data_IF_821785751766
#
_entry.id   IF_821785751766
#
_cell.length_a   1.000
_cell.length_b   1.000
_cell.length_c   1.000
_cell.angle_alpha   90.00
_cell.angle_beta   90.00
_cell.angle_gamma   90.00
#
_symmetry.space_group_name_H-M   'P 1'
#
loop_
_entity.id
_entity.type
_entity.pdbx_description
1 polymer ?
#
# COMPACT_ATOMS: atom_id res chain seq x y z
N UNK A 1 7.34 14.56 -3.36
CA UNK A 1 6.23 14.72 -3.20
C UNK A 1 5.99 13.81 -2.64
N UNK A 2 5.01 13.38 -1.54
CA UNK A 2 4.67 11.88 -0.72
C UNK A 2 3.94 10.75 -1.58
N UNK A 3 4.25 9.80 -1.32
CA UNK A 3 3.87 8.59 -2.44
C UNK A 3 2.76 8.57 -2.26
N UNK A 4 1.95 9.14 -0.64
CA UNK A 4 0.50 8.91 -1.15
C UNK A 4 -0.17 9.84 -1.74
N UNK A 5 -0.14 9.92 -3.09
CA UNK A 5 -0.59 10.51 -3.86
C UNK A 5 -2.03 10.19 -4.93
N UNK A 6 -2.32 11.25 -5.61
CA UNK A 6 -3.58 10.41 -6.27
C UNK A 6 -3.19 9.52 -7.37
N UNK A 7 -2.38 9.23 -7.80
CA UNK A 7 -1.75 8.21 -8.81
C UNK A 7 -1.54 7.17 -7.96
N UNK A 8 -1.08 7.29 -6.64
CA UNK A 8 -1.98 5.76 -5.54
C UNK A 8 -3.25 5.56 -5.36
N UNK A 9 -4.08 6.72 -5.44
CA UNK A 9 -4.89 6.47 -4.97
C UNK A 9 -6.22 5.77 -6.29
N UNK A 10 -5.24 6.09 -8.01
CA UNK A 10 -5.61 5.91 -8.91
C UNK A 10 -5.49 4.19 -8.85
N UNK A 11 -4.64 4.11 -8.81
CA UNK A 11 -3.48 2.41 -8.87
C UNK A 11 -4.79 1.42 -7.76
N UNK A 12 -5.13 1.85 -6.63
CA UNK A 12 -5.95 1.49 -5.93
C UNK A 12 -7.52 1.36 -6.50
N UNK A 13 -7.44 2.59 -7.03
CA UNK A 13 -9.50 2.39 -7.32
C UNK A 13 -9.39 1.14 -8.70
N UNK A 14 -8.43 1.07 -9.30
CA UNK A 14 -7.99 0.32 -10.52
C UNK A 14 -7.91 -1.05 -10.01
N UNK A 15 -7.11 -1.48 -8.88
CA UNK A 15 -6.98 -2.76 -8.21
C UNK A 15 -8.37 -3.25 -8.18
N UNK A 16 -9.37 -2.18 -7.31
CA UNK A 16 -10.87 -2.41 -6.44
C UNK A 16 -11.69 -2.54 -8.09
N UNK A 17 -11.66 -2.18 -9.10
CA UNK A 17 -12.53 -2.29 -10.45
C UNK A 17 -13.35 -1.23 -9.52
N UNK A 18 -13.13 -0.28 -9.50
CA UNK A 18 -13.85 1.02 -9.09
C UNK A 18 -13.67 2.20 -9.83
N UNK A 19 -14.42 3.20 -9.94
CA UNK A 19 -14.03 4.61 -10.56
C UNK A 19 -13.63 5.42 -9.57
N UNK A 20 -12.29 6.02 -9.21
CA UNK A 20 -12.31 7.00 -8.53
C UNK A 20 -12.44 8.25 -8.40
N UNK A 21 -13.68 8.28 -9.25
CA UNK A 21 -14.05 10.28 -9.24
C UNK A 21 -13.55 11.02 -9.77
N UNK A 22 -13.81 12.36 -9.59
CA UNK A 22 -12.35 13.53 -10.14
C UNK A 22 -11.79 13.75 -8.66
N UNK A 23 -10.44 13.63 -8.70
CA UNK A 23 -9.47 13.85 -7.63
C UNK A 23 -8.76 14.91 -7.84
N UNK A 24 -8.74 15.70 -6.42
CA UNK A 24 -8.60 17.14 -6.76
C UNK A 24 -7.18 16.98 -5.14
N UNK A 25 -6.44 17.87 -5.49
CA UNK A 25 -5.32 18.30 -4.36
C UNK A 25 -6.28 19.65 -3.41
N UNK A 26 -6.58 19.17 -2.28
CA UNK A 26 -6.66 20.80 -1.77
C UNK A 26 -6.13 20.30 -0.15
N UNK A 27 -5.16 21.62 -0.57
CA UNK A 27 -4.21 21.68 0.71
C UNK A 27 -3.62 20.83 1.48
N UNK A 28 -3.08 20.34 0.91
CA UNK A 28 -1.88 18.81 1.05
C UNK A 28 -2.59 17.71 1.03
N UNK A 29 -4.28 17.61 1.04
CA UNK A 29 -4.82 16.42 1.00
C UNK A 29 -5.24 15.95 -0.33
N UNK A 30 -5.63 14.56 -0.47
CA UNK A 30 -6.57 14.05 -1.82
C UNK A 30 -7.61 14.35 -1.15
N UNK A 31 -8.40 14.83 -1.79
CA UNK A 31 -10.05 14.83 -2.34
C UNK A 31 -10.47 13.94 -3.51
N UNK A 32 -11.97 13.35 -3.26
CA UNK A 32 -12.09 12.74 -3.85
C UNK A 32 -13.60 12.73 -4.55
N UNK A 33 -14.30 13.61 -5.35
CA UNK A 33 -15.49 14.14 -5.57
C UNK A 33 -16.50 12.77 -6.45
N UNK A 34 -17.10 11.86 -6.01
CA UNK A 34 -17.44 11.07 -6.21
C UNK A 34 -19.04 11.56 -6.13
N UNK A 35 -19.67 11.05 -7.20
CA UNK A 35 -21.53 11.76 -7.33
C UNK A 35 -21.97 10.43 -6.81
N UNK A 36 -22.05 10.40 -5.35
CA UNK A 36 -23.18 9.72 -4.41
C UNK A 36 -24.47 10.52 -4.97
N UNK A 37 -25.22 9.42 -5.15
CA UNK A 37 -26.90 9.58 -5.24
C UNK A 37 -26.99 10.20 -4.05
N UNK A 38 -27.33 11.68 -4.67
CA UNK A 38 -28.39 12.52 -2.90
C UNK A 38 -27.10 13.50 -2.35
N UNK A 39 -26.33 14.15 -3.11
CA UNK A 39 -25.34 15.56 -3.19
C UNK A 39 -24.74 15.00 -2.14
N UNK A 40 -23.78 14.39 -1.62
CA UNK A 40 -23.32 14.31 -0.69
C UNK A 40 -21.89 14.95 -0.67
N UNK A 41 -20.87 15.54 0.09
CA UNK A 41 -20.05 15.85 0.42
C UNK A 41 -18.69 15.28 -0.09
N UNK A 42 -17.91 15.55 -0.78
CA UNK A 42 -16.52 15.67 -1.37
C UNK A 42 -16.15 14.32 -0.02
N UNK A 43 -15.39 13.36 -0.74
CA UNK A 43 -14.55 12.31 0.62
C UNK A 43 -13.34 12.83 0.66
N UNK A 44 -12.80 13.47 1.59
CA UNK A 44 -11.01 13.94 1.92
C UNK A 44 -10.52 12.94 2.78
N UNK A 45 -9.31 13.25 2.23
CA UNK A 45 -7.88 12.00 3.07
C UNK A 45 -7.77 11.09 2.48
N UNK A 46 -6.19 10.42 2.93
CA UNK A 46 -6.44 9.32 1.72
C UNK A 46 -6.67 8.16 1.97
N UNK A 47 -6.73 8.15 3.86
CA UNK A 47 -7.02 6.70 3.98
C UNK A 47 -8.54 6.74 4.10
N UNK A 48 -9.53 7.49 4.24
CA UNK A 48 -11.06 7.78 3.62
C UNK A 48 -11.49 7.38 2.46
N UNK A 49 -11.01 7.79 1.48
CA UNK A 49 -10.90 7.29 -0.03
C UNK A 49 -10.60 6.10 -0.37
N UNK A 50 -9.21 5.54 0.42
CA UNK A 50 -9.03 4.23 0.02
C UNK A 50 -9.84 3.62 0.71
N UNK A 51 -10.55 3.62 2.21
CA UNK A 51 -11.54 2.60 2.48
C UNK A 51 -12.82 3.23 1.63
N UNK A 52 -13.38 4.24 1.07
CA UNK A 52 -14.35 4.53 0.22
C UNK A 52 -14.64 3.53 -0.97
N UNK A 53 -13.49 3.47 -1.49
CA UNK A 53 -13.25 3.13 -2.53
C UNK A 53 -13.88 1.57 -2.12
N UNK A 54 -12.69 0.63 -1.42
CA UNK A 54 -12.85 -0.57 -1.01
C UNK A 54 -14.31 -1.06 -0.48
N UNK A 55 -15.02 -0.27 0.22
CA UNK A 55 -16.84 -0.68 0.59
C UNK A 55 -17.39 -0.41 -0.32
N UNK A 56 -17.44 0.14 -1.46
CA UNK A 56 -17.77 0.47 -2.90
C UNK A 56 -17.45 -0.39 -3.88
N UNK A 57 -16.30 -1.25 -3.63
CA UNK A 57 -15.96 -2.23 -4.58
C UNK A 57 -16.94 -3.79 -4.63
N UNK A 58 -16.20 -4.71 -5.20
CA UNK A 58 -17.26 -6.03 -5.22
C UNK A 58 -16.60 -6.68 -4.27
N UNK A 59 -15.65 -6.55 -3.20
CA UNK A 59 -14.81 -6.97 -2.81
C UNK A 59 -14.41 -6.78 -1.32
N UNK A 60 -15.48 -5.89 -0.57
CA UNK A 60 -15.45 -5.26 0.54
C UNK A 60 -14.61 -5.83 1.77
N UNK A 61 -14.53 -6.96 1.85
CA UNK A 61 -14.08 -7.87 2.26
C UNK A 61 -12.61 -7.60 2.58
N UNK A 62 -11.83 -7.33 1.84
CA UNK A 62 -10.51 -6.70 1.69
C UNK A 62 -10.13 -5.45 2.60
N UNK A 63 -11.20 -5.13 3.51
CA UNK A 63 -11.24 -4.20 4.92
C UNK A 63 -10.53 -5.37 6.03
N UNK A 64 -11.27 -6.78 6.26
CA UNK A 64 -10.62 -7.31 7.25
C UNK A 64 -12.03 -7.89 7.54
N UNK A 65 -12.17 -9.26 7.72
CA UNK A 65 -13.31 -9.80 7.94
C UNK A 65 -13.94 -9.37 9.85
N UNK A 66 -12.48 -9.80 10.66
CA UNK A 66 -12.46 -9.91 11.92
C UNK A 66 -12.28 -8.00 12.46
N UNK A 67 -12.67 -8.05 13.52
CA UNK A 67 -12.31 -6.68 14.44
C UNK A 67 -11.40 -6.28 14.53
N UNK A 68 -10.41 -7.10 15.00
CA UNK A 68 -8.75 -7.36 14.48
C UNK A 68 -8.47 -7.02 13.40
N UNK A 69 -8.07 -7.39 12.54
CA UNK A 69 -8.01 -7.16 11.26
C UNK A 69 -8.13 -6.16 10.91
N UNK A 70 -9.61 -6.02 11.01
CA UNK A 70 -9.99 -4.04 10.81
C UNK A 70 -8.95 -3.06 10.97
N UNK A 71 -9.10 -3.23 12.67
CA UNK A 71 -8.13 -2.48 12.98
C UNK A 71 -6.60 -2.16 13.01
N UNK A 72 -6.06 -3.26 13.06
CA UNK A 72 -5.09 -3.60 12.18
C UNK A 72 -4.52 -2.89 10.60
N UNK A 73 -5.50 -3.18 9.89
CA UNK A 73 -5.32 -2.44 8.67
C UNK A 73 -5.73 -1.13 8.54
N UNK A 74 -6.37 -0.52 9.41
CA UNK A 74 -6.99 1.06 9.86
C UNK A 74 -5.12 1.34 10.00
N UNK A 75 -4.75 0.87 10.88
CA UNK A 75 -3.31 1.42 11.56
C UNK A 75 -2.28 1.66 10.51
N UNK A 76 -2.34 0.50 9.64
CA UNK A 76 -1.32 0.68 8.42
C UNK A 76 -1.56 1.32 7.10
N UNK A 77 -3.02 1.82 7.29
CA UNK A 77 -3.13 3.03 6.19
C UNK A 77 -2.66 4.41 6.74
N UNK A 78 -2.39 4.13 8.19
CA UNK A 78 -2.61 5.22 8.85
C UNK A 78 -0.64 5.56 8.52
N UNK A 79 -0.21 4.00 8.43
CA UNK A 79 1.50 4.13 8.98
C UNK A 79 1.71 4.44 7.46
N UNK A 80 0.60 4.35 6.59
CA UNK A 80 1.24 4.35 5.40
C UNK A 80 1.74 5.96 4.68
N UNK A 81 0.93 6.91 5.64
CA UNK A 81 0.22 8.23 5.47
C UNK A 81 1.60 8.51 5.93
N UNK A 82 1.88 8.73 7.19
CA UNK A 82 2.32 9.03 8.11
C UNK A 82 4.01 8.79 8.44
N UNK A 83 4.46 8.09 7.91
CA UNK A 83 5.74 7.42 7.70
C UNK A 83 5.95 6.75 6.64
N UNK A 84 5.27 6.00 5.74
CA UNK A 84 5.84 5.60 4.64
C UNK A 84 5.66 6.33 3.27
N UNK A 85 5.23 7.57 3.38
CA UNK A 85 5.03 8.58 2.26
C UNK A 85 5.92 9.22 2.08
N UNK A 86 6.85 9.23 3.22
CA UNK A 86 8.66 10.04 3.00
C UNK A 86 9.19 8.63 2.96
N UNK A 87 9.16 7.83 2.72
CA UNK A 87 10.14 6.17 2.52
C UNK A 87 11.21 6.12 1.67
N UNK A 88 10.72 7.00 0.45
CA UNK A 88 12.14 7.58 -0.82
C UNK A 88 12.96 8.55 0.09
N UNK A 89 12.60 9.29 0.86
CA UNK A 89 13.95 9.98 1.70
C UNK A 89 15.21 9.05 2.36
N UNK A 90 16.05 9.12 2.39
CA UNK A 90 17.03 8.41 2.32
C UNK A 90 17.28 8.21 3.72
N UNK A 91 16.98 9.43 4.85
CA UNK A 91 17.09 9.23 6.08
C UNK A 91 15.62 8.19 6.79
N UNK A 92 14.88 8.00 6.24
CA UNK A 92 13.59 7.34 6.77
C UNK A 92 13.12 5.87 6.07
N UNK A 93 13.82 5.42 4.84
CA UNK A 93 13.72 4.62 4.18
C UNK A 93 14.34 3.28 5.07
N UNK A 94 15.69 3.53 5.58
CA UNK A 94 16.21 2.28 6.19
C UNK A 94 14.97 2.40 7.79
N UNK A 95 14.53 3.38 8.50
CA UNK A 95 13.84 3.06 9.59
C UNK A 95 12.71 2.76 9.08
N UNK A 96 12.17 2.92 7.88
CA UNK A 96 10.84 2.30 7.48
C UNK A 96 10.81 0.64 7.16
N UNK A 97 11.91 0.59 6.07
CA UNK A 97 11.86 -1.14 6.14
C UNK A 97 12.30 -1.66 7.11
N UNK A 98 12.86 -1.30 8.30
CA UNK A 98 13.61 -1.88 9.58
C UNK A 98 12.36 -2.15 10.19
N UNK A 99 10.98 -1.35 10.23
CA UNK A 99 9.72 -1.24 11.15
C UNK A 99 9.06 -2.35 10.16
N UNK A 100 8.75 -2.40 9.03
CA UNK A 100 8.46 -3.25 8.36
C UNK A 100 8.70 -4.62 8.71
N UNK A 101 10.43 -4.77 8.64
CA UNK A 101 10.39 -6.27 8.83
C UNK A 101 10.33 -6.66 9.84
N UNK A 102 10.49 -6.02 11.22
CA UNK A 102 9.81 -6.53 12.16
C UNK A 102 8.43 -6.72 12.52
N UNK A 103 7.44 -5.90 11.75
CA UNK A 103 6.09 -6.16 11.70
C UNK A 103 5.73 -7.96 11.06
N UNK A 104 6.23 -8.14 9.87
CA UNK A 104 6.30 -9.00 8.88
C UNK A 104 7.31 -10.43 9.16
N UNK A 105 7.75 -10.55 10.65
CA UNK A 105 8.32 -11.71 10.36
C UNK A 105 7.97 -12.98 10.97
N UNK A 106 6.77 -12.98 11.14
CA UNK A 106 5.81 -14.08 11.77
C UNK A 106 4.23 -13.89 11.06
N UNK A 107 3.69 -13.04 10.31
CA UNK A 107 2.87 -12.86 9.27
C UNK A 107 3.02 -13.13 7.65
N UNK A 108 2.20 -13.65 7.50
CA UNK A 108 2.52 -13.47 5.39
C UNK A 108 1.98 -12.17 4.87
N UNK A 109 1.35 -11.63 5.74
CA UNK A 109 0.02 -9.78 5.35
C UNK A 109 0.64 -9.29 6.34
N UNK A 110 0.57 -7.34 6.19
CA UNK A 110 0.63 -6.87 6.74
C UNK A 110 -0.43 -6.52 8.36
N UNK A 111 -1.09 -7.22 8.20
CA UNK A 111 -2.45 -6.93 9.06
C UNK A 111 -2.68 -8.03 9.29
N UNK A 112 -1.60 -9.56 9.24
CA UNK A 112 -2.18 -10.93 9.56
C UNK A 112 -1.98 -11.83 8.73
N UNK A 113 -3.43 -12.75 8.87
CA UNK A 113 -2.76 -14.12 7.90
C UNK A 113 -3.98 -13.67 6.75
N UNK A 114 -4.41 -12.65 6.43
CA UNK A 114 -4.74 -12.25 5.50
C UNK A 114 -4.80 -11.08 4.60
N UNK A 115 -4.63 -10.87 3.04
CA UNK A 115 -4.18 -10.03 2.31
C UNK A 115 -4.97 -8.89 2.57
N UNK A 116 -4.81 -7.76 3.10
CA UNK A 116 -5.83 -6.59 3.17
C UNK A 116 -5.78 -5.68 2.41
N UNK A 117 -6.29 -4.33 2.40
CA UNK A 117 -6.25 -3.20 1.25
C UNK A 117 -4.91 -2.24 1.98
N UNK A 118 -4.62 -2.36 3.16
CA UNK A 118 -2.97 -2.27 3.77
C UNK A 118 -1.83 -2.58 3.20
N UNK A 119 -2.19 -3.89 2.66
CA UNK A 119 -0.99 -4.46 1.81
C UNK A 119 -1.25 -4.22 0.62
N UNK A 120 -2.18 -3.83 -0.31
CA UNK A 120 -2.16 -3.32 -1.60
C UNK A 120 -1.81 -2.08 -1.61
N UNK A 121 -2.34 -1.13 -0.53
CA UNK A 121 -1.46 0.37 -0.41
C UNK A 121 -0.14 0.83 0.02
N UNK A 122 0.69 -0.04 0.29
CA UNK A 122 1.80 -0.28 0.96
C UNK A 122 2.42 -0.72 -0.35
N UNK A 123 2.29 -1.94 -0.81
CA UNK A 123 2.68 -2.23 -2.03
C UNK A 123 3.02 -0.84 -3.09
N UNK A 124 2.23 0.12 -3.45
CA UNK A 124 2.30 0.73 -4.05
C UNK A 124 2.99 2.01 -3.36
N UNK A 125 2.81 2.14 -2.66
CA UNK A 125 3.62 2.93 -1.56
C UNK A 125 4.99 2.60 -1.58
N UNK A 126 5.71 1.79 -1.41
CA UNK A 126 7.21 0.68 -1.29
C UNK A 126 7.39 0.62 -3.15
N UNK A 127 6.79 0.61 -3.84
CA UNK A 127 7.68 0.28 -4.93
C UNK A 127 8.62 0.97 -5.71
N UNK A 128 8.78 2.42 -5.45
CA UNK A 128 9.61 2.65 -5.74
C UNK A 128 10.94 2.77 -5.41
N UNK A 129 10.88 2.60 -3.33
CA UNK A 129 11.80 2.33 -2.89
C UNK A 129 12.17 0.95 -3.09
N UNK A 130 11.66 0.12 -3.10
CA UNK A 130 12.22 -1.44 -3.32
C UNK A 130 13.00 -1.87 -4.27
N UNK A 131 12.65 -0.72 -5.76
CA UNK A 131 13.06 -1.32 -7.14
C UNK A 131 14.77 -0.60 -6.98
N UNK A 132 14.45 0.60 -5.86
CA UNK A 132 15.92 1.19 -5.74
C UNK A 132 17.05 0.17 -5.21
N UNK A 133 16.61 -0.54 -4.36
CA UNK A 133 17.34 -1.58 -3.59
C UNK A 133 18.17 -2.54 -4.07
N UNK A 134 19.32 -2.47 -3.57
CA UNK A 134 20.53 -3.22 -4.47
C UNK A 134 20.28 -4.87 -3.42
N UNK A 135 20.70 -5.98 -3.92
CA UNK A 135 20.75 -7.25 -3.48
C UNK A 135 21.06 -7.61 -2.22
N UNK A 136 21.67 -6.99 -1.61
CA UNK A 136 22.62 -6.85 -0.05
C UNK A 136 21.37 -6.63 1.07
N UNK A 137 20.69 -5.04 0.14
CA UNK A 137 19.62 -4.41 1.03
C UNK A 137 18.54 -5.30 1.02
N UNK A 138 18.39 -5.99 0.10
CA UNK A 138 16.75 -6.83 -0.05
C UNK A 138 17.03 -8.12 0.62
N UNK A 139 18.13 -8.75 0.85
CA UNK A 139 18.32 -9.58 2.12
C UNK A 139 18.80 -9.21 3.45
N UNK A 140 18.58 -8.37 3.81
CA UNK A 140 19.03 -7.32 5.11
C UNK A 140 17.82 -7.42 5.29
N UNK A 141 16.32 -6.75 4.41
CA UNK A 141 15.09 -6.60 5.18
C UNK A 141 14.12 -8.08 4.37
N UNK A 142 14.77 -9.16 4.86
CA UNK A 142 14.02 -10.55 4.23
C UNK A 142 12.67 -10.21 3.90
N UNK A 143 11.86 -10.25 5.51
CA UNK A 143 10.52 -10.70 5.60
C UNK A 143 9.64 -9.34 4.71
N UNK A 144 10.13 -8.25 4.08
CA UNK A 144 9.43 -6.86 3.73
C UNK A 144 9.55 -7.72 2.38
N UNK A 145 10.92 -7.84 1.92
CA UNK A 145 11.33 -8.56 0.56
C UNK A 145 10.79 -9.70 -0.13
N UNK A 146 10.31 -10.72 1.11
CA UNK A 146 9.06 -12.03 0.83
C UNK A 146 8.03 -11.50 1.00
N UNK A 147 7.43 -10.79 1.71
CA UNK A 147 6.19 -9.97 1.74
C UNK A 147 6.06 -9.20 0.17
N UNK A 148 6.74 -8.21 -0.30
CA UNK A 148 6.40 -7.71 -1.75
C UNK A 148 6.71 -8.63 -2.70
N UNK A 149 7.72 -9.52 -2.90
CA UNK A 149 7.53 -10.37 -3.63
C UNK A 149 6.12 -11.40 -3.85
N UNK A 150 5.64 -11.77 -2.65
CA UNK A 150 4.68 -12.87 -2.64
C UNK A 150 3.57 -11.36 -3.41
N UNK A 151 3.22 -10.28 -2.87
CA UNK A 151 2.86 -9.40 -3.21
C UNK A 151 2.11 -9.49 -4.82
N UNK A 152 3.58 -8.61 -5.41
CA UNK A 152 3.54 -8.62 -6.66
C UNK A 152 3.42 -9.51 -7.93
N UNK A 153 3.49 -10.93 -7.66
CA UNK A 153 3.00 -11.77 -8.04
C UNK A 153 1.10 -11.25 -8.71
N UNK A 154 0.66 -11.09 -8.14
CA UNK A 154 -0.92 -11.10 -8.52
C UNK A 154 -0.86 -9.56 -9.74
N UNK A 155 -1.06 -10.23 -10.77
CA UNK A 155 -0.96 -9.21 -12.16
C UNK A 155 -2.38 -8.37 -11.99
N UNK A 156 -2.98 -8.57 -11.37
CA UNK A 156 -4.11 -7.57 -10.89
C UNK A 156 -3.64 -6.46 -10.14
N UNK A 157 -3.05 -6.52 -9.35
CA UNK A 157 -2.65 -5.75 -8.37
C UNK A 157 -0.77 -4.78 -9.31
N UNK A 158 -0.17 -5.59 -9.55
CA UNK A 158 1.15 -5.07 -10.09
C UNK A 158 0.80 -4.54 -11.56
N UNK A 159 0.28 -4.50 -12.55
CA UNK A 159 -0.53 -4.08 -13.75
C UNK A 159 0.65 -4.32 -14.48
N UNK A 160 1.00 -2.95 -14.61
CA UNK A 160 2.04 -2.28 -15.57
C UNK A 160 3.69 -1.41 -14.74
N UNK A 161 3.68 -2.01 -13.46
CA UNK A 161 4.44 -2.02 -12.31
C UNK A 161 5.72 -2.69 -13.08
N UNK A 162 6.82 -2.71 -13.19
CA UNK A 162 7.91 -3.83 -13.07
C UNK A 162 7.44 -4.78 -12.45
N UNK A 163 8.35 -5.96 -12.39
CA UNK A 163 8.05 -7.22 -11.46
C UNK A 163 10.14 -6.88 -11.18
N UNK A 164 9.68 -6.73 -9.51
CA UNK A 164 11.28 -6.66 -8.58
C UNK A 164 11.83 -8.02 -8.22
N UNK A 165 13.21 -8.19 -9.01
CA UNK A 165 13.62 -9.43 -8.50
C UNK A 165 14.15 -9.53 -7.14
N UNK A 166 13.89 -10.04 -6.14
CA UNK A 166 14.34 -10.76 -5.23
C UNK A 166 15.15 -11.85 -5.23
N UNK A 167 15.93 -12.25 -6.52
CA UNK A 167 16.69 -13.57 -6.86
C UNK A 167 18.34 -13.22 -5.63
N UNK A 168 17.88 -13.72 -4.67
CA UNK A 168 18.83 -13.81 -3.83
C UNK A 168 20.41 -14.79 -3.59
N UNK A 169 20.11 -16.08 -4.63
CA UNK A 169 20.89 -17.16 -5.07
C UNK A 169 22.27 -16.46 -5.35
N UNK A 170 22.46 -15.44 -5.46
CA UNK A 170 23.96 -14.90 -6.18
C UNK A 170 24.51 -14.50 -5.15
N UNK A 171 24.23 -14.17 -3.57
CA UNK A 171 24.62 -14.08 -2.46
C UNK A 171 25.31 -14.81 -1.61
N UNK A 172 25.25 -16.31 -2.22
CA UNK A 172 25.72 -17.16 -1.61
C UNK A 172 27.09 -17.94 -2.65
N UNK A 173 26.97 -16.91 -3.31
CA UNK A 173 28.26 -17.29 -4.78
C UNK A 173 29.60 -16.00 -4.82
#
# INVERSE_FOLDING_TARGET
>A
MGLCNTECVERIAQYLDVSPGRLEVSHKNVASTREREGGAQPVQGFCTIVQDLARTSEYPDILGSEREVQALTQQWLEYAIVCANYADLSQNTKRILSELNTSLTHVPYIAGTEKTIADVTLYYVLHPVMKTLSQPEKARYIHVSRWFDNIQQEDKLRRELDLISFNLLHLFL
#
